data_IF_416361374561
#
_entry.id   IF_416361374561
#
_cell.length_a   1.000
_cell.length_b   1.000
_cell.length_c   1.000
_cell.angle_alpha   90.00
_cell.angle_beta   90.00
_cell.angle_gamma   90.00
#
_symmetry.space_group_name_H-M   'P 1'
#
loop_
_entity.id
_entity.type
_entity.pdbx_description
1 polymer ?
#
# COMPACT_ATOMS: atom_id res chain seq x y z
N UNK A 1 13.64 -53.73 -30.88
CA UNK A 1 13.67 -51.88 -30.34
C UNK A 1 12.13 -51.94 -29.57
N UNK A 2 12.14 -51.69 -27.82
CA UNK A 2 11.29 -52.12 -26.89
C UNK A 2 11.08 -51.36 -26.62
N UNK A 3 9.73 -50.30 -26.16
CA UNK A 3 9.81 -48.95 -25.59
C UNK A 3 9.21 -49.55 -24.08
N UNK A 4 10.51 -49.53 -23.20
CA UNK A 4 10.06 -49.47 -21.65
C UNK A 4 10.96 -48.25 -20.81
N UNK A 5 10.27 -47.16 -20.66
CA UNK A 5 10.88 -46.91 -18.74
C UNK A 5 10.88 -44.96 -19.46
N UNK A 6 9.73 -44.35 -19.71
CA UNK A 6 9.98 -42.95 -18.84
C UNK A 6 8.45 -42.74 -18.48
N UNK A 7 7.90 -43.40 -17.29
CA UNK A 7 6.58 -43.10 -16.93
C UNK A 7 7.42 -43.89 -14.89
N UNK A 8 7.17 -42.68 -14.15
CA UNK A 8 7.23 -42.64 -12.86
C UNK A 8 8.01 -41.88 -11.91
N UNK A 9 8.27 -40.80 -11.74
CA UNK A 9 8.14 -39.62 -11.10
C UNK A 9 6.56 -38.84 -11.02
N UNK A 10 5.76 -39.53 -10.46
CA UNK A 10 4.77 -39.06 -9.76
C UNK A 10 4.74 -38.88 -8.38
N UNK A 11 5.54 -37.73 -8.01
CA UNK A 11 5.71 -37.00 -6.98
C UNK A 11 4.27 -36.09 -6.59
N UNK A 12 3.83 -36.50 -5.28
CA UNK A 12 2.38 -35.17 -5.18
C UNK A 12 3.38 -34.32 -4.82
N UNK A 13 3.25 -33.14 -5.63
CA UNK A 13 3.06 -31.84 -5.23
C UNK A 13 1.51 -31.54 -4.43
N UNK A 14 2.11 -31.97 -2.89
CA UNK A 14 1.18 -31.54 -1.90
C UNK A 14 1.28 -29.80 -1.88
N UNK A 15 0.42 -28.96 -2.52
CA UNK A 15 0.20 -27.50 -2.12
C UNK A 15 0.00 -26.68 -1.40
N UNK A 16 1.23 -26.44 -0.66
CA UNK A 16 1.28 -25.54 0.23
C UNK A 16 0.61 -24.04 0.30
N UNK A 17 -0.20 -23.89 0.90
CA UNK A 17 -0.32 -22.36 0.63
C UNK A 17 0.29 -21.65 2.16
N UNK A 18 0.54 -20.82 1.77
CA UNK A 18 1.43 -19.56 2.52
C UNK A 18 0.20 -18.54 2.64
N UNK A 19 -0.19 -18.23 3.72
CA UNK A 19 -0.90 -17.28 4.18
C UNK A 19 0.09 -16.16 4.94
N UNK A 20 0.04 -14.77 4.40
CA UNK A 20 0.32 -13.59 5.49
C UNK A 20 -0.65 -13.26 5.81
N UNK A 21 -0.53 -12.70 7.56
CA UNK A 21 -1.76 -12.60 7.98
C UNK A 21 -1.33 -11.01 8.54
N UNK A 22 -1.80 -10.26 8.34
CA UNK A 22 -1.71 -8.78 9.47
C UNK A 22 -2.81 -8.92 10.48
N UNK A 23 -2.37 -8.79 11.13
CA UNK A 23 -3.58 -8.75 13.05
C UNK A 23 -3.64 -7.10 13.28
N UNK A 24 -4.29 -6.68 12.70
CA UNK A 24 -5.08 -5.22 13.58
C UNK A 24 -5.08 -5.65 15.04
N UNK A 25 -4.54 -4.86 15.77
CA UNK A 25 -4.92 -5.16 17.43
C UNK A 25 -6.27 -4.05 17.51
N UNK A 26 -7.10 -4.06 17.29
CA UNK A 26 -8.12 -3.48 18.01
C UNK A 26 -8.40 -4.41 19.09
N UNK A 27 -8.33 -3.53 20.47
CA UNK A 27 -8.09 -3.80 21.83
C UNK A 27 -10.32 -3.27 21.95
N UNK A 28 -10.96 -4.77 21.88
CA UNK A 28 -12.26 -4.40 22.48
C UNK A 28 -12.77 -5.70 23.16
N UNK A 29 -13.19 -5.94 23.93
CA UNK A 29 -13.38 -7.24 25.19
C UNK A 29 -14.04 -8.28 24.43
N UNK A 30 -13.44 -9.45 24.89
CA UNK A 30 -14.03 -10.72 25.38
C UNK A 30 -14.75 -11.71 24.10
N UNK A 31 -14.06 -12.19 23.46
CA UNK A 31 -14.91 -13.62 23.07
C UNK A 31 -13.76 -14.70 22.29
N UNK A 32 -13.43 -16.09 22.88
CA UNK A 32 -12.52 -16.56 22.88
C UNK A 32 -12.35 -17.15 20.93
N UNK A 33 -11.39 -17.12 20.97
CA UNK A 33 -11.34 -18.60 19.83
C UNK A 33 -9.88 -19.00 19.98
N UNK A 34 -9.91 -20.67 20.52
CA UNK A 34 -8.58 -21.23 20.29
C UNK A 34 -8.21 -21.89 18.64
N UNK A 35 -7.35 -21.64 18.47
CA UNK A 35 -6.62 -22.13 17.39
C UNK A 35 -4.90 -21.73 17.40
N UNK A 36 -4.48 -21.83 18.51
CA UNK A 36 -2.80 -21.56 18.58
C UNK A 36 -2.16 -22.08 17.84
N UNK A 37 -1.30 -22.58 16.51
CA UNK A 37 -0.88 -22.72 15.33
C UNK A 37 0.33 -21.58 16.12
N UNK A 38 1.47 -22.30 16.61
CA UNK A 38 2.34 -21.63 16.83
C UNK A 38 3.05 -20.19 15.23
N UNK A 39 2.48 -19.21 15.72
CA UNK A 39 2.86 -18.22 14.30
C UNK A 39 4.58 -18.11 14.87
N UNK A 40 5.87 -18.42 14.03
CA UNK A 40 7.03 -17.28 14.31
C UNK A 40 6.63 -16.48 13.98
N UNK A 41 6.64 -15.39 14.47
CA UNK A 41 6.70 -14.01 13.77
C UNK A 41 8.30 -13.96 13.68
N UNK A 42 8.86 -14.01 12.44
CA UNK A 42 10.19 -13.33 12.29
C UNK A 42 9.71 -12.38 11.87
N UNK A 43 9.95 -11.41 12.58
CA UNK A 43 10.35 -10.14 12.84
C UNK A 43 11.28 -9.23 11.48
N UNK A 44 11.22 -10.26 9.99
CA UNK A 44 12.47 -9.64 9.10
C UNK A 44 11.68 -8.19 8.19
N UNK A 45 12.82 -7.83 8.31
CA UNK A 45 13.05 -6.22 7.78
C UNK A 45 12.23 -6.15 6.51
N UNK A 46 11.33 -6.88 6.40
CA UNK A 46 11.04 -6.83 4.89
C UNK A 46 9.17 -6.66 4.95
N UNK A 47 8.39 -5.32 4.76
CA UNK A 47 7.49 -5.32 4.33
C UNK A 47 6.58 -6.37 3.30
N UNK A 48 5.42 -6.85 3.49
CA UNK A 48 5.11 -8.03 2.26
C UNK A 48 4.38 -6.96 1.57
N UNK A 49 4.32 -7.70 0.71
CA UNK A 49 3.61 -7.14 -0.50
C UNK A 49 2.30 -6.07 -0.35
N UNK A 50 2.04 -4.94 -0.85
CA UNK A 50 0.82 -4.33 -0.75
C UNK A 50 -0.41 -4.88 -0.97
N UNK A 51 -1.51 -5.03 -0.29
CA UNK A 51 -2.20 -5.68 -0.63
C UNK A 51 -3.45 -4.56 -1.59
N UNK A 52 -4.64 -4.79 -2.53
CA UNK A 52 -5.33 -4.13 -3.22
C UNK A 52 -6.47 -3.37 -2.29
N UNK A 53 -7.03 -3.77 -0.75
CA UNK A 53 -7.46 -2.83 -0.36
C UNK A 53 -6.57 -1.65 0.49
N UNK A 54 -5.55 -2.07 0.84
CA UNK A 54 -4.29 -0.99 1.20
C UNK A 54 -4.16 0.17 0.72
N UNK A 55 -3.93 -0.10 -0.72
CA UNK A 55 -3.92 0.32 -2.13
C UNK A 55 -5.35 1.49 -2.01
N UNK A 56 -6.25 1.02 -1.99
CA UNK A 56 -7.74 1.90 -1.62
C UNK A 56 -8.24 2.65 -0.18
N UNK A 57 -7.57 1.98 0.65
CA UNK A 57 -7.92 2.74 1.84
C UNK A 57 -6.80 3.57 1.83
N UNK A 58 -5.39 3.98 0.65
CA UNK A 58 -4.76 4.80 0.97
C UNK A 58 -5.17 6.24 0.30
N UNK A 59 -5.60 5.54 -0.81
CA UNK A 59 -6.37 6.48 -1.28
C UNK A 59 -7.57 7.58 -0.90
N UNK A 60 -8.36 6.88 -0.24
CA UNK A 60 -9.72 7.59 0.15
C UNK A 60 -8.74 8.25 1.71
N UNK A 61 -7.81 7.78 2.14
CA UNK A 61 -7.28 9.27 3.18
C UNK A 61 -6.42 10.39 2.33
N UNK A 62 -5.92 9.74 2.06
CA UNK A 62 -5.34 11.10 1.07
C UNK A 62 -6.52 12.29 0.53
N UNK A 63 -7.16 11.64 0.13
CA UNK A 63 -8.42 12.50 -0.65
C UNK A 63 -9.07 13.10 0.08
N UNK A 64 -9.24 12.36 1.55
CA UNK A 64 -9.82 13.29 2.91
C UNK A 64 -9.25 14.11 3.48
N UNK A 65 -8.11 14.35 3.48
CA UNK A 65 -7.15 14.87 4.31
C UNK A 65 -6.89 16.25 4.33
N UNK A 66 -7.40 17.47 5.02
CA UNK A 66 -7.76 18.14 4.64
C UNK A 66 -6.30 18.92 4.27
N UNK A 67 -5.13 18.91 4.71
CA UNK A 67 -3.96 19.43 4.07
C UNK A 67 -3.82 19.34 2.42
N UNK A 68 -3.77 18.28 2.36
CA UNK A 68 -3.97 17.53 0.86
C UNK A 68 -5.26 18.24 0.04
N UNK A 69 -6.28 18.54 0.37
CA UNK A 69 -7.00 19.17 -0.25
C UNK A 69 -6.76 20.32 -0.38
N UNK A 70 -6.37 21.58 0.65
CA UNK A 70 -5.67 22.46 0.71
C UNK A 70 -4.77 23.32 -0.12
N UNK A 71 -3.81 21.95 -0.30
CA UNK A 71 -2.48 22.46 -1.46
C UNK A 71 -3.32 22.07 -2.63
N UNK A 72 -4.44 20.97 -2.74
CA UNK A 72 -4.81 20.83 -4.64
C UNK A 72 -5.82 22.21 -4.45
N UNK A 73 -6.44 22.63 -4.02
CA UNK A 73 -7.27 24.36 -4.15
C UNK A 73 -5.69 25.28 -4.55
N UNK A 74 -4.90 25.06 -3.88
CA UNK A 74 -3.93 26.22 -4.21
C UNK A 74 -3.29 26.22 -5.66
N UNK A 75 -3.29 24.37 -6.31
CA UNK A 75 -3.03 24.16 -7.49
C UNK A 75 -4.43 24.17 -8.43
N UNK A 76 -5.66 25.08 -7.83
CA UNK A 76 -6.85 25.52 -9.02
C UNK A 76 -7.49 24.45 -8.88
N UNK A 77 -7.25 22.78 -8.27
CA UNK A 77 -7.99 21.57 -8.39
C UNK A 77 -8.81 21.56 -7.08
N UNK A 78 -10.23 22.71 -7.12
CA UNK A 78 -11.14 22.97 -6.25
C UNK A 78 -12.10 21.35 -6.02
N UNK A 79 -11.94 20.51 -7.04
CA UNK A 79 -13.14 19.46 -7.01
C UNK A 79 -12.05 18.27 -7.03
N UNK A 80 -12.47 17.61 -6.07
CA UNK A 80 -11.20 16.45 -5.54
C UNK A 80 -11.95 15.24 -6.15
N UNK A 81 -12.78 15.28 -7.00
CA UNK A 81 -13.24 13.99 -8.05
C UNK A 81 -12.31 14.05 -8.92
N UNK A 82 -11.83 15.18 -9.47
CA UNK A 82 -10.73 15.64 -11.03
C UNK A 82 -9.41 15.38 -10.53
N UNK A 83 -9.72 14.91 -9.02
CA UNK A 83 -7.83 14.57 -8.55
C UNK A 83 -7.80 12.75 -8.77
N UNK A 84 -6.79 12.51 -8.70
CA UNK A 84 -6.65 10.87 -8.99
C UNK A 84 -5.24 11.01 -8.01
N UNK A 85 -5.46 10.01 -7.12
CA UNK A 85 -4.54 9.72 -6.40
C UNK A 85 -4.09 7.86 -6.68
N UNK A 86 -2.40 8.37 -7.07
CA UNK A 86 -1.85 6.53 -7.58
C UNK A 86 -0.99 6.29 -6.06
N UNK A 87 -1.57 5.37 -5.52
CA UNK A 87 -0.54 4.48 -4.53
C UNK A 87 0.44 3.48 -4.92
N UNK A 88 1.65 3.82 -4.56
CA UNK A 88 3.40 3.25 -4.47
C UNK A 88 3.93 2.73 -3.09
N UNK A 89 4.19 2.07 -3.59
CA UNK A 89 4.99 1.59 -2.38
C UNK A 89 6.34 2.49 -1.80
N UNK A 90 6.95 2.89 -0.92
CA UNK A 90 7.89 4.26 -0.46
C UNK A 90 9.29 3.05 -0.54
N UNK A 91 9.33 2.26 -1.28
CA UNK A 91 10.59 1.84 -1.80
C UNK A 91 11.69 1.53 -0.83
N UNK A 92 13.01 2.15 -0.74
CA UNK A 92 13.71 2.27 0.31
C UNK A 92 14.00 3.06 1.28
N UNK A 93 14.08 2.53 2.61
CA UNK A 93 13.68 3.67 3.60
C UNK A 93 14.86 3.74 4.55
N UNK A 94 16.06 3.45 4.44
CA UNK A 94 17.34 3.14 4.52
C UNK A 94 18.33 4.63 5.19
N UNK A 95 17.76 5.69 4.99
CA UNK A 95 18.22 7.16 4.51
C UNK A 95 17.03 7.75 5.58
N UNK A 96 16.04 7.12 6.20
CA UNK A 96 15.14 7.56 6.53
C UNK A 96 14.66 7.11 8.14
N UNK A 97 15.22 7.38 9.00
CA UNK A 97 14.92 6.44 10.15
C UNK A 97 13.04 6.49 10.69
N UNK A 98 12.59 7.39 10.46
CA UNK A 98 11.41 8.05 10.83
C UNK A 98 9.98 7.27 9.96
N UNK A 99 10.78 6.24 8.97
CA UNK A 99 9.93 5.66 8.32
C UNK A 99 9.93 4.05 8.92
N UNK A 100 11.14 4.02 9.34
CA UNK A 100 11.00 2.18 10.41
C UNK A 100 10.14 1.84 10.81
N UNK A 101 9.43 0.90 10.92
CA UNK A 101 8.78 -0.14 11.51
C UNK A 101 7.69 0.45 11.25
N UNK A 102 7.18 1.50 10.10
CA UNK A 102 6.07 1.36 9.89
C UNK A 102 5.24 1.02 7.97
N UNK A 103 3.82 0.93 8.15
CA UNK A 103 3.51 0.31 6.80
C UNK A 103 3.08 2.10 5.88
N UNK A 104 3.94 2.58 5.29
CA UNK A 104 3.68 3.50 4.56
C UNK A 104 3.54 3.31 3.10
N UNK A 105 2.80 3.69 2.85
CA UNK A 105 2.59 4.19 0.91
C UNK A 105 2.56 5.34 0.90
N UNK A 106 3.65 5.79 -0.26
CA UNK A 106 3.67 7.30 -1.05
C UNK A 106 2.55 7.27 -2.48
N UNK A 107 2.10 8.08 -2.30
CA UNK A 107 0.78 8.67 -2.95
C UNK A 107 1.16 10.06 -3.79
N UNK A 108 1.43 9.67 -5.16
CA UNK A 108 1.46 10.35 -6.40
C UNK A 108 0.14 10.78 -6.63
N UNK A 109 -0.08 12.58 -7.37
CA UNK A 109 -1.57 13.04 -7.23
C UNK A 109 -1.43 13.57 -8.47
N UNK A 110 -2.40 13.31 -9.04
CA UNK A 110 -2.84 13.60 -10.51
C UNK A 110 -4.27 14.94 -10.86
N UNK A 111 -4.25 15.75 -11.41
CA UNK A 111 -5.07 16.43 -12.08
C UNK A 111 -6.08 15.73 -13.19
N UNK A 112 -7.32 15.93 -13.28
CA UNK A 112 -7.82 15.92 -14.63
C UNK A 112 -8.55 17.04 -14.71
N UNK A 113 -8.75 17.45 -16.09
CA UNK A 113 -9.30 18.67 -16.50
C UNK A 113 -10.79 18.16 -16.74
N UNK A 114 -10.80 17.41 -17.23
CA UNK A 114 -12.12 16.57 -17.64
C UNK A 114 -12.47 15.39 -17.51
N UNK A 115 -13.46 14.81 -17.23
CA UNK A 115 -13.40 13.46 -16.64
C UNK A 115 -13.35 12.13 -17.48
N UNK A 116 -12.70 12.60 -18.93
CA UNK A 116 -11.72 11.67 -19.76
C UNK A 116 -10.45 12.41 -20.07
N UNK A 117 -10.06 13.19 -19.48
CA UNK A 117 -8.30 13.30 -19.36
C UNK A 117 -7.45 12.39 -19.00
N UNK A 118 -6.36 12.89 -19.40
CA UNK A 118 -5.26 11.62 -19.29
C UNK A 118 -4.89 12.73 -18.13
N UNK A 119 -4.92 11.61 -16.65
CA UNK A 119 -4.66 12.00 -15.43
C UNK A 119 -2.67 12.62 -15.31
N UNK A 120 -1.80 11.61 -16.06
CA UNK A 120 -0.43 11.39 -16.35
C UNK A 120 -0.18 12.95 -17.21
N UNK A 121 -0.87 13.65 -17.97
CA UNK A 121 -0.55 14.84 -18.65
C UNK A 121 -0.77 16.02 -17.21
N UNK A 122 -0.84 15.94 -16.34
CA UNK A 122 -1.17 16.89 -15.45
C UNK A 122 -0.69 16.28 -13.59
N UNK A 123 0.92 15.99 -13.59
CA UNK A 123 1.03 15.47 -12.43
C UNK A 123 1.39 16.83 -11.24
N UNK A 124 0.93 16.36 -10.04
CA UNK A 124 1.21 17.35 -9.09
C UNK A 124 2.84 17.47 -8.44
N UNK A 125 3.02 18.87 -7.67
CA UNK A 125 4.23 19.23 -7.50
C UNK A 125 4.79 18.63 -5.97
N UNK A 126 3.84 17.63 -5.46
CA UNK A 126 4.33 17.17 -4.15
C UNK A 126 3.45 15.53 -4.53
N UNK A 127 4.04 14.54 -3.51
CA UNK A 127 3.64 13.59 -3.02
C UNK A 127 3.17 13.50 -1.63
N UNK A 128 2.20 12.40 -1.51
CA UNK A 128 1.74 12.36 0.11
C UNK A 128 2.17 11.44 0.69
N UNK A 129 2.31 10.69 1.61
CA UNK A 129 2.90 9.71 2.23
C UNK A 129 2.14 9.60 3.41
N UNK A 130 1.52 7.98 3.32
CA UNK A 130 0.31 7.93 4.27
C UNK A 130 0.74 6.71 5.14
N UNK A 131 0.28 6.54 6.43
CA UNK A 131 0.86 5.32 7.19
C UNK A 131 -0.50 4.74 7.81
N UNK A 132 -0.57 3.25 7.04
CA UNK A 132 -1.90 2.61 6.77
C UNK A 132 -2.12 1.81 7.72
N UNK A 133 -1.17 1.80 8.95
CA UNK A 133 -1.34 0.85 10.47
C UNK A 133 -2.01 2.53 11.20
N UNK A 134 -2.10 3.56 10.83
CA UNK A 134 -2.59 4.52 11.70
C UNK A 134 -3.41 5.37 10.86
N UNK A 135 -4.08 4.66 9.55
CA UNK A 135 -5.18 5.37 8.95
C UNK A 135 -4.90 6.88 8.72
N UNK A 136 -3.80 7.28 8.67
CA UNK A 136 -3.74 8.92 8.49
C UNK A 136 -2.38 9.33 7.30
N UNK A 137 -2.35 10.51 7.17
CA UNK A 137 -1.24 11.34 6.54
C UNK A 137 -0.19 11.78 7.50
N UNK A 138 0.82 10.47 6.73
CA UNK A 138 2.35 10.97 7.72
C UNK A 138 3.19 12.25 7.13
N UNK A 139 3.15 12.11 6.35
CA UNK A 139 4.06 13.57 5.51
C UNK A 139 3.50 13.82 4.10
N UNK A 140 3.56 15.21 3.92
CA UNK A 140 3.46 15.92 2.75
C UNK A 140 4.59 15.98 1.72
N UNK A 141 5.23 15.57 1.23
CA UNK A 141 6.60 15.53 0.20
C UNK A 141 6.55 16.45 -0.95
N UNK A 142 7.24 17.56 -0.91
CA UNK A 142 7.30 18.40 -2.10
C UNK A 142 8.70 17.59 -3.31
N UNK A 143 8.13 17.42 -4.31
CA UNK A 143 8.79 17.39 -5.47
C UNK A 143 9.88 18.34 -5.31
N UNK A 144 11.43 18.10 -5.17
CA UNK A 144 12.46 19.58 -4.95
C UNK A 144 12.47 19.76 -6.36
N UNK A 145 11.99 21.04 -7.32
CA UNK A 145 12.85 21.80 -8.17
C UNK A 145 14.05 22.49 -7.08
N UNK A 146 15.05 21.79 -7.38
CA UNK A 146 16.62 22.30 -6.65
C UNK A 146 16.68 23.78 -7.42
#
# INVERSE_FOLDING_TARGET
>A
MDRRGIDELGGDVSSRKYVVAFISASFNGSRGYQASRKLESSTCSFSPSLTSDELFESEKIAREDANVIERCRKLGYDNMSLVIADPWSVGYIGDRPEYQGKRLIQIYLYGRKFPDDNEYAHPFDFGVVVDILEGKVFDIERAAHT
#
